data_IF_721727059420
#
_entry.id   IF_721727059420
#
_cell.length_a   1.000
_cell.length_b   1.000
_cell.length_c   1.000
_cell.angle_alpha   90.00
_cell.angle_beta   90.00
_cell.angle_gamma   90.00
#
_symmetry.space_group_name_H-M   'P 1'
#
loop_
_entity.id
_entity.type
_entity.pdbx_description
1 polymer ?
#
# COMPACT_ATOMS: atom_id res chain seq x y z
N UNK A 1 -17.75 17.00 7.12
CA UNK A 1 -17.97 17.85 6.54
C UNK A 1 -19.57 17.92 6.24
N UNK A 2 -21.06 19.00 6.29
CA UNK A 2 -21.62 18.72 6.30
C UNK A 2 -22.65 18.95 4.98
N UNK A 3 -23.68 17.61 4.67
CA UNK A 3 -23.97 18.01 3.02
C UNK A 3 -24.19 19.31 3.13
N UNK A 4 -24.34 20.23 3.17
CA UNK A 4 -24.98 21.84 3.16
C UNK A 4 -23.49 22.31 2.13
N UNK A 5 -21.92 22.16 2.78
CA UNK A 5 -21.08 22.70 2.10
C UNK A 5 -20.68 22.31 0.75
N UNK A 6 -21.03 20.00 1.25
CA UNK A 6 -20.59 19.98 0.15
C UNK A 6 -20.91 19.76 -1.25
N UNK A 7 -22.59 20.40 -1.20
CA UNK A 7 -23.47 20.79 -2.21
C UNK A 7 -23.05 21.94 -2.75
N UNK A 8 -22.47 23.01 -1.85
CA UNK A 8 -22.03 24.10 -1.78
C UNK A 8 -21.07 24.28 -3.14
N UNK A 9 -19.97 23.41 -2.53
CA UNK A 9 -18.60 23.09 -3.13
C UNK A 9 -18.45 22.83 -4.58
N UNK A 10 -19.44 21.67 -4.26
CA UNK A 10 -19.88 21.29 -5.99
C UNK A 10 -20.66 22.33 -6.77
N UNK A 11 -21.42 23.19 -6.49
CA UNK A 11 -21.94 23.99 -7.49
C UNK A 11 -21.20 25.20 -7.86
N UNK A 12 -20.01 25.42 -6.81
CA UNK A 12 -18.81 26.91 -7.13
C UNK A 12 -18.24 26.02 -7.53
N UNK A 13 -17.75 24.70 -7.79
CA UNK A 13 -16.80 24.37 -8.60
C UNK A 13 -17.30 23.81 -10.72
N UNK A 14 -18.40 23.80 -10.77
CA UNK A 14 -19.54 24.23 -11.85
C UNK A 14 -20.64 24.95 -11.91
N UNK A 15 -20.12 25.87 -12.25
CA UNK A 15 -21.33 27.29 -12.03
C UNK A 15 -22.02 26.96 -13.05
N UNK A 16 -23.50 27.01 -12.85
CA UNK A 16 -24.66 26.66 -13.89
C UNK A 16 -24.77 25.24 -13.92
N UNK A 17 -24.60 24.52 -12.79
CA UNK A 17 -24.79 23.06 -12.91
C UNK A 17 -26.29 23.09 -12.97
N UNK A 18 -27.19 21.89 -13.89
CA UNK A 18 -28.28 21.28 -13.55
C UNK A 18 -28.54 20.33 -12.35
N UNK A 19 -29.73 20.61 -11.76
CA UNK A 19 -29.88 19.13 -10.79
C UNK A 19 -29.65 17.93 -10.78
N UNK A 20 -30.25 17.46 -12.19
CA UNK A 20 -29.53 16.07 -12.13
C UNK A 20 -28.53 15.39 -12.24
N UNK A 21 -27.41 16.67 -12.71
CA UNK A 21 -26.07 16.54 -12.83
C UNK A 21 -25.63 16.42 -11.14
N UNK A 22 -26.20 17.56 -10.41
CA UNK A 22 -25.64 17.67 -9.31
C UNK A 22 -26.35 16.53 -8.01
N UNK A 23 -27.84 15.96 -8.25
CA UNK A 23 -27.71 14.51 -8.37
C UNK A 23 -27.10 13.42 -8.04
N UNK A 24 -26.77 13.09 -9.41
CA UNK A 24 -25.69 11.91 -9.92
C UNK A 24 -23.87 12.49 -9.19
N UNK A 25 -23.59 13.56 -9.06
CA UNK A 25 -22.38 13.91 -8.42
C UNK A 25 -22.38 13.03 -6.46
N UNK A 26 -23.71 13.37 -6.17
CA UNK A 26 -23.81 12.98 -4.90
C UNK A 26 -24.89 11.80 -4.48
N UNK A 27 -24.95 11.33 -5.64
CA UNK A 27 -26.08 9.31 -4.93
C UNK A 27 -25.30 8.65 -4.68
N UNK A 28 -23.71 8.33 -4.75
CA UNK A 28 -23.02 7.82 -4.29
C UNK A 28 -22.72 7.83 -2.43
N UNK A 29 -22.83 9.02 -2.49
CA UNK A 29 -23.16 8.92 -0.88
C UNK A 29 -24.20 8.48 0.06
N UNK A 30 -25.07 8.11 -0.45
CA UNK A 30 -26.60 7.74 -0.22
C UNK A 30 -27.13 6.08 -0.41
N UNK A 31 -27.57 5.18 0.26
CA UNK A 31 -28.23 3.76 -0.15
C UNK A 31 -29.13 3.72 -0.92
N UNK A 32 -29.79 4.55 -1.43
CA UNK A 32 -30.71 4.47 -2.83
C UNK A 32 -31.05 5.91 -3.58
N UNK A 33 -31.35 6.29 -4.79
CA UNK A 33 -31.45 7.30 -4.91
C UNK A 33 -32.37 8.20 -5.03
N UNK A 34 -33.90 7.87 -4.36
CA UNK A 34 -34.61 8.21 -3.76
C UNK A 34 -34.50 8.90 -2.19
N UNK A 35 -33.71 8.68 -1.31
CA UNK A 35 -32.98 9.47 -0.33
C UNK A 35 -32.04 10.58 -1.04
N UNK A 36 -31.16 9.86 -1.86
CA UNK A 36 -30.40 11.33 -2.22
C UNK A 36 -31.16 12.24 -3.02
N UNK A 37 -31.98 11.97 -3.88
CA UNK A 37 -32.93 13.05 -4.11
C UNK A 37 -33.51 13.82 -3.29
N UNK A 38 -34.35 13.05 -2.30
CA UNK A 38 -34.98 13.89 -1.25
C UNK A 38 -33.45 15.07 -0.23
N UNK A 39 -32.76 14.28 -0.01
CA UNK A 39 -31.56 14.89 0.62
C UNK A 39 -31.40 16.46 -0.07
N UNK A 40 -31.22 15.70 -1.70
CA UNK A 40 -30.51 17.27 -2.35
C UNK A 40 -31.77 18.12 -2.12
N UNK A 41 -33.29 17.61 -2.31
CA UNK A 41 -34.26 18.85 -2.38
C UNK A 41 -34.14 19.33 -1.08
N UNK A 42 -33.93 18.87 0.01
CA UNK A 42 -33.82 19.72 1.25
C UNK A 42 -32.69 20.65 1.35
N UNK A 43 -31.68 19.99 1.40
CA UNK A 43 -30.36 20.92 1.12
C UNK A 43 -30.46 21.45 0.38
N UNK A 44 -31.03 22.19 -0.86
CA UNK A 44 -31.11 23.28 -1.98
C UNK A 44 -32.14 23.91 -1.45
N UNK A 45 -33.57 23.69 -0.51
CA UNK A 45 -34.55 24.45 -0.44
C UNK A 45 -33.93 25.38 0.81
N UNK A 46 -33.26 24.79 1.73
CA UNK A 46 -32.19 25.52 3.05
C UNK A 46 -31.80 26.49 2.28
N UNK A 47 -30.80 26.01 1.17
CA UNK A 47 -29.78 26.62 0.74
C UNK A 47 -30.50 28.08 0.20
N UNK A 48 -31.12 27.46 -0.40
CA UNK A 48 -32.09 28.95 -1.52
C UNK A 48 -32.84 30.12 0.07
N UNK A 49 -33.46 29.39 0.89
CA UNK A 49 -34.06 30.05 1.86
C UNK A 49 -32.54 31.07 2.58
N UNK A 50 -31.57 30.53 2.44
CA UNK A 50 -30.51 31.96 3.42
C UNK A 50 -30.01 32.37 1.83
N UNK A 51 -30.84 32.57 0.51
CA UNK A 51 -29.48 33.25 -0.25
C UNK A 51 -28.34 32.83 -0.82
N UNK A 52 -28.18 31.34 -0.20
CA UNK A 52 -26.94 30.87 -0.63
C UNK A 52 -26.70 30.23 -2.13
N UNK A 53 -28.19 30.08 -2.66
CA UNK A 53 -28.05 29.76 -4.08
C UNK A 53 -29.23 30.51 -5.27
N UNK A 54 -28.74 30.36 -5.85
CA UNK A 54 -29.65 31.20 -7.08
C UNK A 54 -30.08 29.96 -7.86
N UNK A 55 -31.35 30.36 -8.54
CA UNK A 55 -31.63 29.45 -10.00
C UNK A 55 -32.17 30.03 -11.38
N UNK A 56 -31.51 30.38 -12.19
CA UNK A 56 -32.02 30.90 -13.32
C UNK A 56 -31.93 29.59 -14.09
N UNK A 57 -32.71 29.56 -14.97
CA UNK A 57 -33.91 28.51 -15.17
C UNK A 57 -33.50 27.15 -14.64
N UNK A 58 -32.92 26.10 -15.18
CA UNK A 58 -32.51 25.05 -15.03
C UNK A 58 -31.44 24.67 -14.09
N UNK A 59 -30.62 26.00 -14.54
CA UNK A 59 -29.25 26.24 -13.48
C UNK A 59 -29.02 26.27 -12.09
N UNK A 60 -28.38 26.36 -11.35
CA UNK A 60 -27.84 26.67 -9.81
C UNK A 60 -26.75 26.95 -10.29
N UNK A 61 -26.91 28.10 -9.37
CA UNK A 61 -25.49 29.07 -9.31
C UNK A 61 -25.23 29.49 -7.61
N UNK A 62 -23.83 29.81 -7.16
CA UNK A 62 -23.66 30.12 -5.84
C UNK A 62 -23.98 31.84 -5.92
N UNK A 63 -24.16 31.84 -4.78
CA UNK A 63 -23.94 33.77 -4.64
C UNK A 63 -23.02 33.91 -3.85
N UNK A 64 -22.76 35.77 -3.64
CA UNK A 64 -21.37 35.99 -3.25
C UNK A 64 -21.27 35.65 -1.69
N UNK A 65 -22.71 35.84 -1.00
CA UNK A 65 -22.57 35.52 0.27
C UNK A 65 -22.40 34.05 0.55
N UNK A 66 -22.92 32.87 -0.53
CA UNK A 66 -22.17 31.53 -0.31
C UNK A 66 -20.75 31.63 -0.16
N UNK A 67 -20.50 32.51 -1.34
CA UNK A 67 -19.34 32.22 -1.68
C UNK A 67 -18.16 32.55 -0.87
N UNK A 68 -18.13 33.61 -0.05
CA UNK A 68 -17.98 34.73 1.25
C UNK A 68 -17.84 33.45 2.57
N UNK A 69 -19.47 32.68 2.75
CA UNK A 69 -19.17 31.75 3.97
C UNK A 69 -18.25 30.37 3.79
N UNK A 70 -18.20 29.93 2.36
CA UNK A 70 -17.90 28.58 1.87
C UNK A 70 -15.97 28.72 2.16
N UNK A 71 -15.78 29.87 1.92
CA UNK A 71 -14.64 30.20 2.07
C UNK A 71 -13.99 30.63 3.40
N UNK A 72 -14.96 31.45 4.06
CA UNK A 72 -14.75 31.73 5.52
C UNK A 72 -14.36 30.46 6.35
N UNK A 73 -15.20 29.28 6.09
CA UNK A 73 -15.32 28.18 6.87
C UNK A 73 -14.12 27.00 6.53
N UNK A 74 -13.64 26.99 4.99
CA UNK A 74 -12.68 26.51 4.47
C UNK A 74 -11.28 27.17 5.13
N UNK A 75 -10.92 28.71 5.48
CA UNK A 75 -10.36 29.26 6.00
C UNK A 75 -10.06 28.58 7.61
N UNK A 76 -11.18 28.83 8.04
CA UNK A 76 -11.04 27.89 9.76
C UNK A 76 -10.69 26.84 9.37
N UNK A 77 -10.91 25.90 8.74
CA UNK A 77 -11.02 23.80 9.01
C UNK A 77 -9.60 23.96 8.55
N UNK A 78 -9.00 25.10 7.84
CA UNK A 78 -7.51 25.08 7.78
C UNK A 78 -6.50 25.07 8.25
N UNK A 79 -6.78 26.57 9.03
CA UNK A 79 -5.79 27.04 10.23
C UNK A 79 -6.15 26.06 11.95
N UNK A 80 -7.11 25.23 11.00
CA UNK A 80 -7.27 24.19 12.62
C UNK A 80 -7.48 23.16 12.87
N UNK A 81 -6.66 22.56 11.59
CA UNK A 81 -5.56 21.66 11.21
C UNK A 81 -4.62 21.82 11.27
N UNK A 82 -4.28 22.35 11.18
CA UNK A 82 -2.67 23.03 10.56
C UNK A 82 -2.42 23.22 12.22
N UNK A 83 -3.22 23.74 13.44
CA UNK A 83 -2.62 24.15 14.96
C UNK A 83 -2.87 22.59 15.44
N UNK A 84 -3.65 22.06 15.54
CA UNK A 84 -3.68 20.68 15.58
C UNK A 84 -2.80 19.99 15.18
N UNK A 85 -1.85 19.95 14.17
CA UNK A 85 -1.17 19.04 13.88
C UNK A 85 0.59 19.82 14.33
N UNK A 86 0.47 21.12 14.19
CA UNK A 86 2.30 21.41 14.18
C UNK A 86 2.09 21.73 16.10
N UNK A 87 0.84 21.71 16.71
CA UNK A 87 0.96 21.47 18.01
C UNK A 87 1.19 19.85 18.42
N UNK A 88 0.62 18.90 18.07
CA UNK A 88 0.67 17.41 18.35
C UNK A 88 1.92 17.52 19.01
N UNK A 89 1.95 16.43 19.76
CA UNK A 89 2.94 15.52 20.50
C UNK A 89 4.71 15.48 19.95
N UNK A 90 4.16 14.40 18.46
CA UNK A 90 5.38 14.90 17.84
C UNK A 90 5.10 14.45 16.74
N UNK A 91 5.31 16.08 16.29
CA UNK A 91 4.68 16.44 15.02
C UNK A 91 5.28 16.30 13.68
N UNK A 92 6.92 16.14 14.26
CA UNK A 92 8.17 15.74 13.28
C UNK A 92 7.76 14.12 12.56
N UNK A 93 6.90 13.31 13.15
CA UNK A 93 7.12 11.86 12.76
C UNK A 93 5.38 12.04 11.84
N UNK A 94 4.60 13.40 11.91
CA UNK A 94 3.49 13.58 11.07
C UNK A 94 4.14 14.53 10.08
N UNK A 95 4.92 14.65 9.51
CA UNK A 95 5.13 15.71 8.55
C UNK A 95 4.98 15.86 7.16
N UNK A 96 4.10 15.43 6.85
CA UNK A 96 4.02 15.29 4.96
C UNK A 96 2.46 16.03 5.37
N UNK A 97 1.34 15.73 6.36
CA UNK A 97 0.00 16.68 5.99
C UNK A 97 0.69 18.11 6.70
N UNK A 98 1.22 18.45 7.41
CA UNK A 98 1.69 19.66 7.33
C UNK A 98 2.08 20.33 6.84
N UNK A 99 3.23 19.75 6.14
CA UNK A 99 4.12 20.59 4.77
C UNK A 99 2.85 21.18 3.73
N UNK A 100 1.77 19.99 3.74
CA UNK A 100 0.60 20.01 2.65
C UNK A 100 -0.06 20.94 2.59
N UNK A 101 -0.28 21.21 3.95
CA UNK A 101 -1.37 22.10 4.75
C UNK A 101 -0.26 23.80 5.07
N UNK A 102 0.31 23.65 5.20
CA UNK A 102 1.78 24.90 5.07
C UNK A 102 1.30 25.55 3.14
N UNK A 103 1.64 24.24 2.74
CA UNK A 103 1.95 25.28 1.12
C UNK A 103 0.31 25.20 0.75
N UNK A 104 -0.44 24.67 1.27
CA UNK A 104 -2.13 25.32 0.45
C UNK A 104 -2.35 26.97 1.16
N UNK A 105 -1.61 27.10 2.59
CA UNK A 105 -1.94 27.92 3.16
C UNK A 105 -1.35 28.96 2.44
N UNK A 106 0.12 28.73 2.11
CA UNK A 106 1.38 29.62 1.57
C UNK A 106 0.61 30.42 0.53
N UNK A 107 0.38 29.10 -0.86
CA UNK A 107 0.19 29.34 -2.12
C UNK A 107 -1.64 30.63 -2.17
N UNK A 108 -2.35 29.69 -1.29
CA UNK A 108 -3.84 30.48 -1.25
C UNK A 108 -3.47 32.23 -0.88
N UNK A 109 -2.77 32.51 0.42
CA UNK A 109 -2.54 33.37 1.03
C UNK A 109 -1.58 34.53 0.04
N UNK A 110 -1.13 34.30 -0.74
CA UNK A 110 -1.10 35.33 -1.77
C UNK A 110 -2.11 35.56 -3.32
N UNK A 111 -2.95 35.09 -3.01
CA UNK A 111 -4.15 35.55 -4.23
C UNK A 111 -5.02 36.04 -3.15
N UNK A 112 -5.13 35.53 -1.48
CA UNK A 112 -6.56 35.74 -0.89
C UNK A 112 -6.25 36.61 0.34
N UNK A 113 -6.27 37.96 0.54
CA UNK A 113 -5.68 38.74 1.61
C UNK A 113 -6.56 38.37 2.76
N UNK A 114 -7.51 37.88 2.64
CA UNK A 114 -8.37 37.99 3.89
C UNK A 114 -8.09 36.71 4.71
N UNK A 115 -7.44 35.94 3.70
CA UNK A 115 -6.92 34.21 4.38
C UNK A 115 -5.28 34.57 5.12
N UNK A 116 -5.10 35.36 4.37
CA UNK A 116 -3.45 35.76 5.23
C UNK A 116 -3.38 36.75 6.53
N UNK A 117 -4.49 37.86 6.17
CA UNK A 117 -5.14 38.14 7.63
C UNK A 117 -5.55 37.41 8.43
N UNK A 118 -6.35 36.55 8.39
CA UNK A 118 -6.96 35.56 9.29
C UNK A 118 -5.87 34.78 9.95
N UNK A 119 -4.93 33.97 8.98
CA UNK A 119 -3.65 33.10 8.53
C UNK A 119 -2.71 34.00 9.93
N UNK A 120 -2.35 35.36 10.18
CA UNK A 120 -1.55 36.06 10.51
C UNK A 120 -2.04 36.50 12.03
N UNK A 121 -3.58 36.57 12.20
CA UNK A 121 -3.93 36.61 13.11
C UNK A 121 -4.51 35.18 14.02
N UNK A 122 -4.96 34.09 13.67
CA UNK A 122 -5.45 32.68 14.08
C UNK A 122 -4.37 31.82 13.80
N UNK A 123 -2.97 31.52 13.30
CA UNK A 123 -2.33 30.50 13.76
C UNK A 123 -1.94 30.43 15.05
N UNK A 124 -2.35 29.32 15.68
CA UNK A 124 -1.63 29.18 17.07
C UNK A 124 -0.08 28.43 17.69
N UNK A 125 0.76 28.69 16.28
CA UNK A 125 1.85 28.18 16.02
C UNK A 125 3.22 29.03 15.34
N UNK A 126 4.21 29.58 15.65
CA UNK A 126 5.13 30.37 15.24
C UNK A 126 6.04 29.75 14.29
N UNK A 127 6.94 30.49 13.63
CA UNK A 127 7.77 30.10 12.97
C UNK A 127 8.58 29.38 13.50
N UNK A 128 9.00 29.83 14.49
CA UNK A 128 9.83 29.07 15.51
C UNK A 128 9.70 27.89 15.99
N UNK A 129 8.21 27.71 16.41
CA UNK A 129 8.16 26.25 16.20
C UNK A 129 7.93 25.32 15.10
N UNK A 130 7.53 25.74 14.27
CA UNK A 130 8.43 24.98 12.75
C UNK A 130 9.73 24.88 12.43
N UNK A 131 10.47 25.83 12.67
CA UNK A 131 11.75 25.78 12.75
C UNK A 131 12.45 24.62 13.62
N UNK A 132 11.89 24.01 15.35
CA UNK A 132 11.98 23.35 15.66
C UNK A 132 11.76 22.22 15.69
N UNK A 133 10.40 21.88 14.67
CA UNK A 133 10.03 20.81 13.92
C UNK A 133 11.08 20.39 12.57
N UNK A 134 11.98 21.09 12.34
CA UNK A 134 12.33 20.61 11.09
C UNK A 134 13.92 20.32 11.84
N UNK A 135 14.30 20.71 12.68
CA UNK A 135 15.80 20.34 13.63
C UNK A 135 15.32 19.12 13.71
N UNK A 136 14.32 19.01 14.62
CA UNK A 136 13.74 17.62 14.95
C UNK A 136 13.92 16.66 13.85
N UNK A 137 13.47 16.79 12.18
CA UNK A 137 13.48 16.06 11.47
C UNK A 137 14.85 15.94 11.13
N UNK A 138 16.05 17.04 10.96
CA UNK A 138 17.27 16.68 10.65
C UNK A 138 18.09 15.49 11.53
N UNK A 139 17.45 15.86 12.88
CA UNK A 139 18.29 14.79 13.55
C UNK A 139 17.90 13.40 13.97
N UNK A 140 16.58 13.45 13.13
CA UNK A 140 15.80 12.03 13.25
C UNK A 140 16.79 11.35 11.78
N UNK A 141 16.85 12.35 10.62
CA UNK A 141 17.94 11.69 9.12
C UNK A 141 18.90 11.28 9.72
N UNK A 142 19.53 12.21 10.34
CA UNK A 142 20.91 11.61 10.88
C UNK A 142 20.89 10.23 11.55
N UNK A 143 19.84 10.08 12.51
CA UNK A 143 20.12 8.88 13.12
C UNK A 143 19.53 7.73 12.37
N UNK A 144 18.73 8.13 11.63
CA UNK A 144 18.35 6.71 10.97
C UNK A 144 18.97 6.48 10.01
N UNK A 145 20.84 7.87 9.17
CA UNK A 145 21.44 6.95 8.43
C UNK A 145 22.23 6.62 9.03
N UNK A 146 23.14 6.63 10.12
CA UNK A 146 23.49 6.40 11.04
C UNK A 146 23.51 4.33 11.59
N UNK A 147 21.85 4.09 11.97
CA UNK A 147 21.66 2.43 12.06
C UNK A 147 21.86 1.91 11.21
N UNK A 148 21.20 2.87 9.50
CA UNK A 148 20.90 2.37 8.46
C UNK A 148 22.23 1.80 8.32
N UNK A 149 23.37 2.69 8.29
CA UNK A 149 25.00 1.99 8.44
C UNK A 149 25.32 1.08 8.91
N UNK A 150 25.28 1.06 10.19
CA UNK A 150 25.40 0.21 11.07
C UNK A 150 24.67 -1.55 10.61
N UNK A 151 23.38 -1.12 10.48
CA UNK A 151 22.56 -2.48 10.44
C UNK A 151 22.88 -3.24 8.81
N UNK A 152 23.33 -2.07 7.94
CA UNK A 152 24.10 -2.76 6.62
C UNK A 152 25.70 -3.72 7.03
N UNK A 153 26.01 -2.91 8.12
CA UNK A 153 27.52 -3.65 7.87
C UNK A 153 27.02 -4.86 9.56
N UNK A 154 26.16 -4.73 9.87
CA UNK A 154 25.81 -6.20 10.30
C UNK A 154 25.29 -7.34 9.36
N UNK A 155 24.53 -7.00 8.44
CA UNK A 155 24.38 -7.64 7.31
C UNK A 155 25.23 -8.49 6.44
N UNK A 156 26.13 -7.82 6.27
CA UNK A 156 27.09 -7.84 5.36
C UNK A 156 27.89 -8.90 6.10
N UNK A 157 28.60 -8.40 7.63
CA UNK A 157 28.96 -9.65 8.52
C UNK A 157 28.37 -11.06 8.71
N UNK A 158 27.21 -11.16 8.73
CA UNK A 158 26.08 -12.10 8.66
C UNK A 158 26.77 -13.01 7.28
N UNK A 159 26.53 -12.02 6.45
CA UNK A 159 26.82 -12.90 4.96
C UNK A 159 27.93 -13.23 4.95
N UNK A 160 29.02 -12.72 5.31
CA UNK A 160 30.72 -13.09 5.49
C UNK A 160 30.79 -14.26 6.50
N UNK A 161 29.49 -14.56 7.35
CA UNK A 161 29.78 -15.88 8.34
C UNK A 161 28.97 -17.00 7.48
N UNK A 162 28.49 -16.55 6.76
CA UNK A 162 27.77 -17.66 5.77
C UNK A 162 26.47 -18.09 6.85
N UNK A 163 25.40 -17.59 7.31
CA UNK A 163 24.37 -17.59 7.85
C UNK A 163 23.20 -17.75 6.65
N UNK A 164 22.11 -18.49 7.12
CA UNK A 164 20.67 -18.48 5.97
C UNK A 164 20.43 -17.57 5.63
N UNK A 165 20.20 -17.80 4.51
CA UNK A 165 19.56 -16.69 3.44
C UNK A 165 18.23 -17.00 3.08
N UNK A 166 17.51 -16.29 2.38
CA UNK A 166 15.81 -16.70 1.88
C UNK A 166 16.04 -16.18 1.02
N UNK A 167 15.17 -16.95 -0.38
CA UNK A 167 15.61 -16.43 -1.77
C UNK A 167 13.96 -17.10 -2.60
N UNK A 168 12.89 -16.25 -2.72
CA UNK A 168 11.73 -16.01 -3.14
C UNK A 168 11.51 -15.99 -4.90
N UNK A 169 11.12 -16.90 -5.31
CA UNK A 169 10.76 -16.20 -6.79
C UNK A 169 9.46 -16.44 -7.32
N UNK A 170 9.10 -16.10 -8.22
CA UNK A 170 7.46 -16.25 -8.45
C UNK A 170 7.10 -17.58 -9.53
N UNK A 171 6.32 -18.17 -9.20
CA UNK A 171 5.61 -19.61 -9.40
C UNK A 171 5.87 -19.81 -10.99
N UNK A 172 6.69 -20.00 -11.96
CA UNK A 172 6.84 -20.35 -13.10
C UNK A 172 7.48 -21.56 -13.80
N UNK A 173 7.30 -22.19 -14.77
CA UNK A 173 7.84 -23.63 -15.73
C UNK A 173 9.66 -23.36 -15.75
N UNK A 174 10.27 -22.07 -15.29
CA UNK A 174 11.16 -21.82 -15.21
C UNK A 174 11.67 -21.83 -13.76
N UNK A 175 11.13 -21.32 -12.88
CA UNK A 175 11.32 -21.54 -11.34
C UNK A 175 11.38 -22.61 -11.06
N UNK A 176 10.50 -23.59 -11.23
CA UNK A 176 10.64 -24.45 -10.88
C UNK A 176 11.77 -25.74 -11.69
N UNK A 177 12.00 -25.21 -12.84
CA UNK A 177 13.24 -25.47 -13.40
C UNK A 177 14.56 -25.50 -12.86
N UNK A 178 14.38 -25.22 -11.97
CA UNK A 178 15.70 -24.73 -10.80
C UNK A 178 15.89 -25.40 -9.91
N UNK A 179 14.75 -26.22 -9.57
CA UNK A 179 14.77 -27.26 -8.48
C UNK A 179 15.22 -28.88 -9.04
N UNK A 180 15.71 -28.96 -10.56
CA UNK A 180 16.68 -29.65 -11.14
C UNK A 180 17.98 -29.11 -10.87
N UNK A 181 18.41 -27.57 -11.28
CA UNK A 181 19.77 -27.01 -11.65
C UNK A 181 20.15 -27.10 -10.08
N UNK A 182 19.76 -27.25 -8.80
CA UNK A 182 19.88 -27.36 -7.15
C UNK A 182 20.02 -28.47 -7.20
N UNK A 183 19.91 -29.66 -7.42
CA UNK A 183 19.97 -30.92 -7.24
C UNK A 183 21.29 -31.74 -8.22
N UNK A 184 21.57 -30.43 -9.26
CA UNK A 184 22.61 -30.88 -9.97
C UNK A 184 23.74 -30.39 -9.45
N UNK A 185 23.92 -28.80 -9.18
CA UNK A 185 24.98 -27.82 -8.56
C UNK A 185 25.30 -28.35 -7.53
N UNK A 186 24.39 -29.13 -6.30
CA UNK A 186 24.51 -29.54 -5.02
C UNK A 186 25.38 -31.58 -5.31
N UNK A 187 24.84 -31.55 -6.29
CA UNK A 187 25.47 -32.75 -6.51
C UNK A 187 24.84 -34.11 -5.89
N UNK A 188 23.36 -33.64 -5.62
CA UNK A 188 22.48 -34.30 -4.87
C UNK A 188 22.37 -35.58 -5.18
N UNK A 189 22.53 -37.15 -5.07
CA UNK A 189 21.98 -38.24 -5.39
C UNK A 189 20.53 -37.98 -5.59
N UNK A 190 19.79 -37.94 -4.12
CA UNK A 190 18.58 -38.02 -3.82
C UNK A 190 18.18 -37.01 -3.10
N UNK A 191 16.78 -36.87 -3.64
CA UNK A 191 16.71 -35.75 -2.78
C UNK A 191 15.27 -35.94 -1.81
N UNK A 192 14.69 -35.57 -0.73
CA UNK A 192 13.83 -35.29 0.30
C UNK A 192 12.57 -34.68 -0.22
N UNK A 193 11.47 -35.34 -0.30
CA UNK A 193 10.22 -33.90 -1.19
C UNK A 193 9.28 -34.26 0.47
N UNK A 194 8.62 -33.55 1.14
CA UNK A 194 7.84 -33.69 2.29
C UNK A 194 6.59 -33.15 2.14
N UNK A 195 5.72 -33.59 1.86
CA UNK A 195 4.17 -32.80 1.72
C UNK A 195 3.27 -33.43 2.94
N UNK A 196 2.38 -32.41 3.35
CA UNK A 196 1.15 -33.31 4.62
C UNK A 196 0.00 -33.57 3.88
N UNK A 197 0.36 -33.29 2.48
CA UNK A 197 -0.92 -33.81 1.36
C UNK A 197 -0.25 -35.31 0.77
N UNK A 198 -1.21 -36.22 1.32
CA UNK A 198 -0.55 -37.28 0.99
C UNK A 198 -1.13 -38.12 -0.34
N UNK A 199 -1.81 -37.45 -1.05
CA UNK A 199 -3.01 -37.23 -2.39
C UNK A 199 -1.46 -36.52 -3.20
N UNK A 200 -1.15 -35.53 -3.18
CA UNK A 200 -0.06 -34.67 -3.80
C UNK A 200 1.50 -35.75 -3.61
N UNK A 201 1.64 -36.29 -2.67
CA UNK A 201 2.81 -37.41 -2.62
C UNK A 201 2.69 -38.55 -3.43
N UNK A 202 1.06 -39.24 -3.28
CA UNK A 202 0.52 -40.61 -4.04
C UNK A 202 0.77 -39.90 -5.76
N UNK A 203 0.20 -38.49 -5.97
CA UNK A 203 0.76 -38.32 -7.63
C UNK A 203 1.75 -38.14 -7.78
N UNK A 204 2.93 -37.59 -7.57
CA UNK A 204 3.85 -37.61 -7.20
C UNK A 204 4.86 -38.83 -7.35
N UNK A 205 4.38 -39.20 -6.75
CA UNK A 205 4.56 -41.10 -6.84
C UNK A 205 4.67 -42.03 -8.17
N UNK A 206 3.87 -41.23 -9.37
CA UNK A 206 3.56 -41.91 -10.45
C UNK A 206 4.77 -41.31 -11.40
N UNK A 207 5.64 -40.66 -10.77
CA UNK A 207 6.76 -40.20 -11.86
C UNK A 207 7.97 -40.39 -11.11
N UNK A 208 8.01 -41.44 -10.03
CA UNK A 208 8.94 -41.37 -9.12
C UNK A 208 8.84 -42.99 -8.92
N UNK A 209 10.42 -43.55 -9.14
CA UNK A 209 10.41 -45.11 -8.57
C UNK A 209 10.39 -45.19 -7.43
N UNK A 210 9.85 -44.37 -6.13
CA UNK A 210 9.79 -44.60 -5.06
C UNK A 210 8.84 -44.61 -4.32
N UNK A 211 8.14 -45.41 -3.40
CA UNK A 211 6.87 -44.79 -2.77
C UNK A 211 6.71 -44.00 -1.64
N UNK A 212 5.95 -42.94 -1.34
CA UNK A 212 5.85 -42.24 -0.08
C UNK A 212 6.07 -43.15 0.71
N UNK A 213 6.64 -42.57 1.77
CA UNK A 213 7.25 -43.55 3.55
C UNK A 213 6.59 -42.05 4.61
N UNK A 214 5.08 -42.34 4.95
CA UNK A 214 4.82 -40.82 5.55
C UNK A 214 4.55 -39.68 4.84
N UNK A 215 5.00 -38.39 5.13
CA UNK A 215 5.02 -37.32 4.73
C UNK A 215 6.10 -37.22 3.83
N UNK A 216 6.66 -38.28 3.74
CA UNK A 216 7.82 -37.75 3.00
C UNK A 216 8.36 -39.09 1.43
N UNK A 217 8.37 -38.79 0.41
CA UNK A 217 9.08 -38.87 -0.53
C UNK A 217 10.39 -38.98 -1.16
N UNK A 218 11.56 -39.62 -1.14
CA UNK A 218 12.77 -39.72 -1.92
C UNK A 218 12.71 -39.62 -3.05
N UNK A 219 13.51 -38.76 -3.83
CA UNK A 219 13.53 -38.82 -5.07
C UNK A 219 15.00 -38.74 -6.06
N UNK A 220 15.13 -39.58 -7.28
CA UNK A 220 16.20 -39.85 -7.26
C UNK A 220 16.69 -38.72 -8.51
N UNK A 221 18.08 -37.87 -8.66
CA UNK A 221 18.32 -36.89 -9.45
C UNK A 221 17.80 -36.86 -10.75
N UNK A 222 17.43 -38.24 -11.51
CA UNK A 222 16.78 -38.88 -12.74
C UNK A 222 15.98 -38.51 -12.93
N UNK A 223 15.36 -38.88 -12.08
CA UNK A 223 13.48 -38.33 -11.90
C UNK A 223 12.84 -37.10 -12.26
N UNK A 224 14.00 -36.74 -11.33
CA UNK A 224 13.42 -34.73 -10.84
C UNK A 224 12.79 -34.38 -12.11
N UNK A 225 13.17 -34.25 -13.35
CA UNK A 225 12.57 -33.53 -14.47
C UNK A 225 11.36 -33.62 -14.87
N UNK A 226 10.75 -35.40 -14.35
CA UNK A 226 9.61 -35.88 -14.66
C UNK A 226 8.50 -35.56 -13.43
N UNK A 227 9.16 -35.29 -12.04
CA UNK A 227 8.64 -34.35 -11.12
C UNK A 227 8.18 -32.95 -11.39
N UNK A 228 9.56 -31.97 -12.11
CA UNK A 228 9.19 -30.59 -12.07
C UNK A 228 8.52 -30.28 -13.20
N UNK A 229 7.93 -31.57 -14.18
CA UNK A 229 6.98 -31.45 -15.61
C UNK A 229 5.79 -31.59 -14.69
N UNK A 230 5.09 -32.79 -13.90
CA UNK A 230 3.94 -32.93 -12.88
C UNK A 230 4.05 -31.70 -12.05
N UNK A 231 4.92 -30.96 -11.37
CA UNK A 231 4.56 -29.87 -10.52
C UNK A 231 4.54 -28.67 -11.44
N UNK A 232 4.78 -28.44 -12.64
CA UNK A 232 4.69 -27.33 -13.83
C UNK A 232 2.82 -27.58 -14.13
N UNK A 233 2.14 -28.97 -14.05
CA UNK A 233 0.96 -28.75 -14.96
C UNK A 233 0.06 -28.57 -13.69
N UNK A 234 0.04 -29.00 -12.38
CA UNK A 234 -0.50 -28.45 -11.11
C UNK A 234 -0.33 -27.17 -10.89
N UNK A 235 0.52 -26.66 -11.01
CA UNK A 235 0.47 -25.22 -10.80
C UNK A 235 -0.11 -24.28 -12.02
N UNK A 236 -0.20 -24.54 -13.40
CA UNK A 236 -1.49 -24.47 -14.15
C UNK A 236 -2.46 -24.68 -14.05
N UNK A 237 -3.03 -25.61 -13.51
CA UNK A 237 -4.27 -26.27 -12.85
C UNK A 237 -4.99 -25.48 -11.37
N UNK A 238 -4.11 -24.28 -11.24
CA UNK A 238 -4.01 -23.75 -9.48
C UNK A 238 -4.49 -24.97 -8.57
N UNK A 239 -3.63 -25.62 -8.22
CA UNK A 239 -3.94 -26.38 -7.64
C UNK A 239 -2.85 -26.01 -6.50
N UNK A 240 -3.05 -26.74 -4.96
CA UNK A 240 -2.45 -26.29 -4.06
C UNK A 240 -1.21 -27.43 -4.04
N UNK A 241 0.19 -26.81 -4.35
CA UNK A 241 1.52 -27.13 -4.16
C UNK A 241 1.84 -27.25 -3.17
N UNK A 242 1.64 -27.90 -2.10
CA UNK A 242 2.52 -27.12 -0.69
C UNK A 242 3.79 -27.88 -0.35
N UNK A 243 5.06 -28.52 -0.70
CA UNK A 243 6.04 -29.26 -0.22
C UNK A 243 7.24 -28.47 -0.25
N UNK A 244 8.06 -29.15 0.25
CA UNK A 244 9.27 -29.13 1.21
C UNK A 244 10.19 -29.81 0.55
N UNK A 245 11.46 -29.47 -0.10
CA UNK A 245 12.91 -29.93 -1.15
C UNK A 245 13.69 -29.93 0.03
N UNK A 246 14.83 -31.20 0.60
CA UNK A 246 15.58 -30.82 0.94
C UNK A 246 16.80 -31.66 0.18
N UNK A 247 17.57 -31.02 -0.06
CA UNK A 247 19.07 -30.62 -0.89
C UNK A 247 19.88 -30.53 0.07
N UNK A 248 21.23 -31.30 -0.38
CA UNK A 248 22.52 -31.17 0.97
C UNK A 248 22.75 -29.54 1.32
N UNK A 249 22.22 -29.13 2.31
CA UNK A 249 22.60 -27.64 2.93
C UNK A 249 21.50 -26.75 2.26
N UNK A 250 20.48 -27.09 1.91
CA UNK A 250 19.54 -26.23 1.30
C UNK A 250 17.99 -27.13 1.06
N UNK A 251 17.26 -25.70 1.80
CA UNK A 251 15.80 -26.64 1.65
C UNK A 251 14.98 -25.57 0.44
N UNK A 252 14.38 -25.86 0.02
CA UNK A 252 13.35 -25.23 -1.19
C UNK A 252 11.75 -25.54 -0.67
N UNK A 253 11.09 -24.65 -0.67
CA UNK A 253 10.14 -24.84 -0.22
C UNK A 253 8.74 -24.08 -1.30
N UNK A 254 7.82 -25.09 -1.81
CA UNK A 254 6.91 -24.38 -2.66
C UNK A 254 5.29 -24.29 -2.17
N UNK A 255 5.07 -22.91 -2.32
CA UNK A 255 3.65 -22.90 -2.39
C UNK A 255 3.12 -22.12 -3.47
N UNK A 256 1.69 -21.86 -3.29
CA UNK A 256 0.88 -21.47 -3.96
C UNK A 256 1.92 -20.29 -4.85
N UNK A 257 2.46 -19.22 -3.92
CA UNK A 257 2.69 -17.74 -3.67
C UNK A 257 3.86 -17.84 -4.84
N UNK A 258 4.65 -18.78 -4.60
CA UNK A 258 6.21 -19.52 -5.15
C UNK A 258 7.08 -20.04 -4.69
N UNK A 259 8.45 -20.05 -5.12
CA UNK A 259 9.54 -20.79 -5.10
C UNK A 259 10.61 -20.41 -3.61
N UNK A 260 10.59 -20.74 -2.74
CA UNK A 260 11.57 -20.06 -1.88
C UNK A 260 12.98 -20.80 -1.36
N UNK A 261 14.09 -20.28 -1.74
CA UNK A 261 15.25 -21.52 -1.09
C UNK A 261 15.58 -20.67 -0.24
N UNK A 262 16.31 -21.96 0.95
CA UNK A 262 16.53 -21.21 2.60
C UNK A 262 17.76 -21.87 2.45
N UNK A 263 19.18 -21.39 2.98
CA UNK A 263 20.30 -22.00 2.79
C UNK A 263 21.43 -20.81 3.66
N UNK A 264 22.70 -21.17 3.67
CA UNK A 264 23.71 -20.42 3.62
C UNK A 264 23.89 -19.83 2.71
N UNK A 265 24.72 -18.33 2.94
CA UNK A 265 24.41 -17.36 2.37
C UNK A 265 24.97 -17.95 0.85
N UNK A 266 26.52 -18.33 1.18
CA UNK A 266 27.08 -18.70 -0.04
C UNK A 266 26.84 -19.67 -0.79
N UNK A 267 26.09 -20.49 -0.43
CA UNK A 267 25.61 -21.94 -0.80
C UNK A 267 24.26 -21.32 -2.00
N UNK A 268 23.85 -20.57 -1.45
CA UNK A 268 22.51 -19.68 -2.12
C UNK A 268 23.05 -19.15 -2.89
N UNK A 269 24.30 -18.35 -2.75
CA UNK A 269 24.53 -17.22 -3.84
C UNK A 269 25.27 -17.90 -5.66
N UNK A 270 25.81 -18.97 -5.09
CA UNK A 270 26.34 -19.71 -6.16
C UNK A 270 25.59 -20.85 -6.99
N UNK A 271 24.29 -20.99 -6.25
CA UNK A 271 22.95 -21.41 -6.72
C UNK A 271 22.35 -20.46 -8.09
N UNK A 272 21.41 -19.31 -7.43
CA UNK A 272 20.70 -18.60 -7.77
C UNK A 272 21.50 -17.51 -8.06
N UNK A 273 22.81 -16.55 -7.92
CA UNK A 273 23.44 -15.44 -8.63
C UNK A 273 23.16 -14.31 -7.81
N UNK A 274 23.11 -13.29 -7.55
CA UNK A 274 23.22 -12.12 -6.84
C UNK A 274 21.66 -11.41 -6.69
#
# INVERSE_FOLDING_TARGET
MTARNAVLLIIKQNQGMEYHALLNKIAANYSTLNSARAALSRTLKDLRAFGLVTKQGSNLFITDKASTEISSEMKSKLLIRLNQLVRAKNPHLGINPIVELLHALIERSKTDADLLKAAKGSTEFTVSELARINQRILTQVEQLSKVSKVFSEQINALKAFDFNDSRRMDLNPVTLGLLVEAANKLNAEKITVESDDALLLEQLSTVTASKPKANNLLVELKEMPGLVSLLSTHAREGKKLWLSFYFPGIKALLDVNGLEFIGPFSKLNGLLGE
#
